data_IF_362459258373
#
_entry.id   IF_362459258373
#
_cell.length_a   1.000
_cell.length_b   1.000
_cell.length_c   1.000
_cell.angle_alpha   90.00
_cell.angle_beta   90.00
_cell.angle_gamma   90.00
#
_symmetry.space_group_name_H-M   'P 1'
#
loop_
_entity.id
_entity.type
_entity.pdbx_description
1 polymer ?
#
# COMPACT_ATOMS: atom_id res chain seq x y z
N UNK A 1 10.01 22.55 14.19
CA UNK A 1 9.81 21.28 14.37
C UNK A 1 11.22 20.61 14.45
N UNK A 2 11.51 19.12 14.65
CA UNK A 2 12.60 18.33 14.19
C UNK A 2 11.69 16.95 13.92
N UNK A 3 11.99 16.53 12.80
CA UNK A 3 11.43 15.71 11.98
C UNK A 3 12.34 14.11 11.45
N UNK A 4 11.64 13.32 11.66
CA UNK A 4 12.08 11.81 11.26
C UNK A 4 11.60 11.34 10.43
N UNK A 5 11.95 11.29 9.45
CA UNK A 5 11.58 10.23 8.31
C UNK A 5 12.09 8.70 8.30
N UNK A 6 11.35 7.76 8.59
CA UNK A 6 11.83 6.31 8.35
C UNK A 6 12.11 5.70 7.04
N UNK A 7 12.80 5.34 5.97
CA UNK A 7 13.33 5.00 4.84
C UNK A 7 14.33 5.10 4.22
N UNK A 8 15.05 4.65 3.05
CA UNK A 8 16.24 4.91 2.74
C UNK A 8 16.01 5.04 0.58
N UNK A 9 13.90 4.58 0.67
CA UNK A 9 13.83 4.22 -1.16
C UNK A 9 13.63 5.85 -1.51
N UNK A 10 13.56 6.04 -2.82
CA UNK A 10 13.21 7.13 -3.75
C UNK A 10 12.02 7.52 -3.46
N UNK A 11 10.87 7.19 -2.99
CA UNK A 11 9.57 7.56 -2.19
C UNK A 11 10.35 8.54 -0.73
N UNK A 12 10.88 7.73 -0.46
CA UNK A 12 10.87 8.40 1.41
C UNK A 12 12.10 9.63 1.05
N UNK A 13 12.95 9.42 -0.09
CA UNK A 13 13.39 11.22 -0.17
C UNK A 13 13.01 11.72 -1.18
N UNK A 14 11.98 11.63 -1.92
CA UNK A 14 11.38 12.55 -2.08
C UNK A 14 10.33 13.32 -0.98
N UNK A 15 9.54 12.53 -0.06
CA UNK A 15 9.09 13.23 0.69
C UNK A 15 9.98 13.94 1.82
N UNK A 16 10.98 13.52 2.23
CA UNK A 16 12.22 14.11 3.12
C UNK A 16 12.54 15.43 2.20
N UNK A 17 12.78 15.31 0.93
CA UNK A 17 13.14 16.27 0.00
C UNK A 17 11.88 17.25 0.45
N UNK A 18 10.53 17.19 0.31
CA UNK A 18 9.63 18.19 0.57
C UNK A 18 9.21 18.74 1.85
N UNK A 19 10.07 18.20 3.06
CA UNK A 19 9.87 18.45 3.91
C UNK A 19 10.79 19.43 4.61
N UNK A 20 12.31 19.08 3.88
CA UNK A 20 13.12 20.51 3.73
C UNK A 20 12.38 21.40 2.90
N UNK A 21 11.73 21.68 2.37
CA UNK A 21 11.35 22.79 1.85
C UNK A 21 10.14 23.75 2.90
N UNK A 22 10.12 23.01 3.77
CA UNK A 22 8.96 23.81 4.83
C UNK A 22 9.43 24.37 5.86
N UNK A 23 9.15 25.81 5.62
CA UNK A 23 9.51 26.39 7.10
C UNK A 23 9.24 26.41 8.45
N UNK A 24 8.33 24.95 8.26
CA UNK A 24 7.37 24.55 10.20
C UNK A 24 9.18 23.74 10.61
N UNK A 25 10.26 23.08 9.63
CA UNK A 25 10.57 22.07 10.18
C UNK A 25 11.92 22.95 10.14
N UNK A 26 12.86 22.82 11.67
CA UNK A 26 13.72 23.30 11.96
C UNK A 26 15.42 22.05 11.68
N UNK A 27 14.93 21.05 11.59
CA UNK A 27 15.90 19.93 11.31
C UNK A 27 14.85 18.74 10.92
N UNK A 28 15.91 18.14 9.84
CA UNK A 28 15.28 16.77 9.15
C UNK A 28 16.33 15.86 9.39
N UNK A 29 15.80 14.48 9.94
CA UNK A 29 16.59 13.58 10.23
C UNK A 29 15.68 12.02 8.88
N UNK A 30 16.94 11.38 8.50
CA UNK A 30 16.35 10.00 7.61
C UNK A 30 16.97 8.91 8.16
N UNK A 31 15.92 7.85 8.39
CA UNK A 31 16.79 6.60 9.06
C UNK A 31 16.38 5.84 7.80
N UNK A 32 16.91 4.76 7.52
CA UNK A 32 18.68 5.08 7.40
C UNK A 32 19.15 6.03 6.53
N UNK A 33 18.24 6.67 5.73
CA UNK A 33 18.57 7.49 4.44
C UNK A 33 19.07 7.11 3.77
N UNK A 34 19.58 7.83 2.38
CA UNK A 34 20.49 7.25 1.54
C UNK A 34 21.68 8.34 0.84
N UNK A 35 22.35 7.99 0.30
CA UNK A 35 23.49 8.99 -0.23
C UNK A 35 22.61 10.53 -0.67
N UNK A 36 21.98 10.80 -1.47
CA UNK A 36 21.15 11.45 -1.90
C UNK A 36 20.21 12.53 -1.04
N UNK A 37 20.01 11.90 0.33
CA UNK A 37 19.03 12.76 1.34
C UNK A 37 20.25 13.70 1.88
N UNK A 38 21.92 13.38 2.74
CA UNK A 38 22.84 13.64 2.89
C UNK A 38 22.63 15.40 2.55
N UNK A 39 22.49 16.29 0.98
CA UNK A 39 22.43 16.78 0.36
C UNK A 39 21.66 18.05 1.37
N UNK A 40 20.03 17.46 2.26
CA UNK A 40 19.25 18.40 2.53
C UNK A 40 18.91 17.67 4.11
N UNK A 41 19.40 16.80 4.36
CA UNK A 41 18.50 16.25 5.89
C UNK A 41 20.10 15.55 6.42
N UNK A 42 20.02 15.38 7.93
CA UNK A 42 20.97 14.28 8.49
C UNK A 42 20.30 12.63 8.26
N UNK A 43 21.20 12.03 7.52
CA UNK A 43 20.79 10.56 7.37
C UNK A 43 21.31 9.60 8.68
N UNK A 44 20.68 8.87 9.28
CA UNK A 44 21.02 7.80 10.49
C UNK A 44 20.87 6.49 10.36
N UNK A 45 22.20 6.29 9.68
CA UNK A 45 22.55 5.31 8.79
C UNK A 45 22.63 3.77 9.63
N UNK A 46 22.77 3.95 10.90
CA UNK A 46 22.49 2.68 12.05
C UNK A 46 21.71 2.30 12.35
N UNK A 47 20.31 3.24 12.40
CA UNK A 47 18.36 2.97 12.87
C UNK A 47 17.79 2.02 12.14
N UNK A 48 18.01 1.06 12.05
CA UNK A 48 17.12 0.50 11.55
C UNK A 48 15.55 0.84 11.92
N UNK A 49 14.83 0.95 10.65
CA UNK A 49 13.51 1.19 11.20
C UNK A 49 12.59 0.47 11.18
N UNK A 50 12.57 -0.72 11.32
CA UNK A 50 11.83 -1.55 11.48
C UNK A 50 12.02 -2.12 13.16
N UNK A 51 12.78 -1.63 14.23
CA UNK A 51 13.55 -1.77 14.95
C UNK A 51 13.19 -0.43 16.16
N UNK A 52 11.48 -1.22 17.01
CA UNK A 52 11.36 -0.08 17.62
C UNK A 52 11.62 0.71 18.63
N UNK A 53 12.45 0.26 19.35
CA UNK A 53 13.96 0.31 20.53
C UNK A 53 14.62 1.35 19.59
N UNK A 54 15.02 1.15 18.44
CA UNK A 54 16.27 1.92 17.54
C UNK A 54 15.98 2.97 17.36
N UNK A 55 14.53 2.79 16.73
CA UNK A 55 13.85 4.02 16.22
C UNK A 55 13.53 5.35 17.35
N UNK A 56 13.33 4.48 18.62
CA UNK A 56 12.70 5.10 20.05
C UNK A 56 14.22 6.62 20.38
N UNK A 57 15.04 5.44 20.56
CA UNK A 57 16.40 5.95 20.93
C UNK A 57 16.80 7.02 20.05
N UNK A 58 16.46 7.25 18.34
CA UNK A 58 17.13 7.69 17.81
C UNK A 58 15.85 9.27 17.81
N UNK A 59 14.43 8.96 18.06
CA UNK A 59 13.59 10.07 18.79
C UNK A 59 14.67 10.82 19.78
N UNK A 60 14.87 10.22 20.77
CA UNK A 60 15.26 10.98 22.11
C UNK A 60 16.86 11.53 22.01
N UNK A 61 17.95 10.67 21.79
CA UNK A 61 18.71 11.46 20.84
C UNK A 61 18.79 12.45 19.91
N UNK A 62 18.00 12.67 19.34
CA UNK A 62 17.47 13.58 18.49
C UNK A 62 16.09 14.64 18.56
N UNK A 63 16.05 14.24 19.73
CA UNK A 63 14.97 15.31 20.37
C UNK A 63 14.12 15.81 19.15
N UNK A 64 13.03 14.43 18.75
CA UNK A 64 12.28 14.52 17.46
C UNK A 64 10.96 14.53 18.04
N UNK A 65 10.52 15.84 17.38
CA UNK A 65 8.71 15.57 17.57
C UNK A 65 8.07 15.42 16.61
N UNK A 66 8.02 14.76 15.11
CA UNK A 66 7.41 14.33 14.79
C UNK A 66 8.48 12.94 13.44
N UNK A 67 7.42 11.66 13.87
CA UNK A 67 8.32 10.49 12.66
C UNK A 67 7.04 10.62 11.56
N UNK A 68 7.98 10.05 10.55
CA UNK A 68 7.04 9.93 9.37
C UNK A 68 7.21 8.77 8.58
N UNK A 69 6.35 7.81 9.22
CA UNK A 69 6.58 6.36 8.47
C UNK A 69 6.59 6.12 6.63
N UNK A 70 7.82 6.38 6.20
CA UNK A 70 8.23 6.45 4.35
C UNK A 70 7.86 4.90 3.84
N UNK A 71 8.66 4.25 4.98
CA UNK A 71 8.28 2.63 4.36
C UNK A 71 7.33 1.95 4.79
N UNK A 72 7.52 0.34 4.51
CA UNK A 72 6.32 -0.12 5.11
C UNK A 72 6.62 -1.49 6.58
N UNK A 73 7.96 -1.51 6.91
CA UNK A 73 8.53 -2.21 8.13
C UNK A 73 8.39 -1.99 8.63
N UNK A 74 8.21 -0.87 9.02
CA UNK A 74 7.72 -0.43 10.78
C UNK A 74 5.96 -0.77 10.79
N UNK A 75 5.66 -0.53 9.97
CA UNK A 75 4.12 -0.83 10.35
C UNK A 75 3.73 -2.14 11.04
N UNK A 76 4.24 -3.07 10.07
CA UNK A 76 4.44 -4.47 10.44
C UNK A 76 5.05 -4.95 12.09
N UNK A 77 5.91 -4.05 12.13
CA UNK A 77 6.48 -4.50 13.81
C UNK A 77 6.66 -3.75 14.82
N UNK A 78 5.26 -2.73 15.07
CA UNK A 78 4.82 -2.28 16.06
C UNK A 78 5.85 -1.12 16.56
N UNK A 79 6.33 0.11 15.40
CA UNK A 79 7.29 1.15 15.96
C UNK A 79 6.21 2.38 16.00
N UNK A 80 5.10 1.85 15.45
CA UNK A 80 3.93 3.08 15.63
C UNK A 80 3.63 3.22 16.73
N UNK A 81 2.64 1.78 17.33
CA UNK A 81 2.64 1.62 18.36
C UNK A 81 3.70 2.17 19.51
N UNK A 82 4.86 1.15 19.78
CA UNK A 82 5.79 1.51 20.93
C UNK A 82 6.12 2.61 21.25
N UNK A 83 6.50 3.85 19.84
CA UNK A 83 7.08 4.87 20.03
C UNK A 83 5.49 6.41 19.95
N UNK A 84 4.85 5.77 20.30
CA UNK A 84 3.66 6.54 19.90
C UNK A 84 3.19 6.73 21.46
N UNK A 85 2.97 5.34 21.86
CA UNK A 85 2.92 5.21 23.49
C UNK A 85 3.64 5.56 24.86
N UNK A 86 4.95 6.09 24.19
CA UNK A 86 6.49 6.87 25.00
C UNK A 86 6.18 8.81 24.35
N UNK A 87 4.47 9.08 23.91
CA UNK A 87 4.68 10.31 24.01
C UNK A 87 5.05 10.92 22.19
N UNK A 88 5.58 10.37 21.29
CA UNK A 88 5.93 10.69 20.31
C UNK A 88 5.37 10.90 19.22
N UNK A 89 5.02 11.82 18.47
CA UNK A 89 3.51 11.89 17.26
C UNK A 89 4.00 11.08 16.21
N UNK A 90 3.80 10.43 15.44
CA UNK A 90 3.67 9.76 14.74
C UNK A 90 3.04 9.65 13.51
N UNK A 91 3.19 9.56 11.82
CA UNK A 91 2.06 9.70 11.11
C UNK A 91 2.46 8.44 10.23
N UNK A 92 1.74 7.15 10.62
CA UNK A 92 1.92 5.99 10.31
C UNK A 92 0.64 4.89 10.72
N UNK A 93 0.37 4.10 9.99
CA UNK A 93 -1.14 3.60 10.45
C UNK A 93 -0.46 1.97 11.87
N UNK A 94 -1.20 2.07 12.60
CA UNK A 94 -1.05 1.03 13.37
C UNK A 94 -1.09 -0.53 13.33
N UNK A 95 -0.63 -1.34 13.24
CA UNK A 95 -0.68 -2.89 12.75
C UNK A 95 -2.03 -3.60 13.11
N UNK A 96 -3.04 -2.89 13.84
CA UNK A 96 -4.35 -3.48 13.72
C UNK A 96 -4.81 -3.03 12.31
N UNK A 97 -4.41 -1.89 11.94
CA UNK A 97 -5.23 -1.37 10.56
C UNK A 97 -3.98 -2.01 9.08
N UNK A 98 -2.94 -1.93 9.35
CA UNK A 98 -2.59 -2.65 8.41
C UNK A 98 -3.00 -3.55 7.91
N UNK A 99 -3.71 -4.40 8.39
CA UNK A 99 -3.88 -5.87 7.55
C UNK A 99 -4.77 -6.03 6.97
N UNK A 100 -5.28 -4.39 6.10
CA UNK A 100 -6.14 -4.20 5.37
C UNK A 100 -4.87 -4.51 3.88
N UNK A 101 -3.53 -4.41 4.17
CA UNK A 101 -3.01 -4.46 3.10
C UNK A 101 -1.82 -5.53 3.41
N UNK A 102 -1.78 -6.26 4.80
CA UNK A 102 -0.75 -7.40 5.09
C UNK A 102 -1.53 -8.83 4.58
N UNK A 103 -2.97 -8.56 4.46
CA UNK A 103 -3.65 -9.48 4.71
C UNK A 103 -4.61 -9.26 3.78
N UNK A 104 -4.30 -10.30 2.45
CA UNK A 104 -5.50 -9.75 1.60
C UNK A 104 -7.01 -10.56 1.70
N UNK A 105 -6.52 -11.55 2.47
CA UNK A 105 -8.22 -12.33 2.66
C UNK A 105 -9.10 -11.34 3.22
N UNK A 106 -8.35 -11.30 4.26
CA UNK A 106 -8.93 -9.73 5.73
C UNK A 106 -9.15 -8.54 4.47
N UNK A 107 -8.49 -8.01 3.95
CA UNK A 107 -9.15 -7.25 2.41
C UNK A 107 -9.89 -7.04 1.95
N UNK A 108 -10.36 -8.84 1.40
CA UNK A 108 -11.73 -8.68 0.66
C UNK A 108 -12.69 -9.03 1.22
N UNK A 109 -12.42 -10.14 2.52
CA UNK A 109 -13.72 -9.64 3.54
C UNK A 109 -14.28 -8.20 3.55
N UNK A 110 -13.09 -7.43 4.10
CA UNK A 110 -13.48 -6.16 4.81
C UNK A 110 -14.04 -5.73 3.57
N UNK A 111 -14.07 -5.56 2.10
CA UNK A 111 -14.44 -4.85 1.06
C UNK A 111 -15.66 -5.53 0.41
N UNK A 112 -15.74 -6.40 0.94
CA UNK A 112 -17.59 -7.68 0.88
C UNK A 112 -18.48 -7.03 1.83
N UNK A 113 -18.09 -6.84 2.81
CA UNK A 113 -18.75 -6.52 4.58
C UNK A 113 -19.58 -5.07 4.25
N UNK A 114 -18.01 -3.88 3.21
CA UNK A 114 -18.90 -3.07 3.30
C UNK A 114 -18.72 -2.48 1.66
N UNK A 115 -19.86 -3.50 0.96
CA UNK A 115 -19.73 -3.45 -0.33
C UNK A 115 -19.28 -2.40 -1.15
N UNK A 116 -17.67 -2.63 -1.04
CA UNK A 116 -16.46 -1.90 -1.60
C UNK A 116 -16.69 -2.78 -3.26
N UNK A 117 -16.83 -1.72 -4.29
CA UNK A 117 -16.21 -2.83 -5.42
C UNK A 117 -15.19 -3.27 -5.25
N UNK A 118 -14.74 -4.54 -5.61
CA UNK A 118 -13.86 -4.94 -6.31
C UNK A 118 -13.57 -6.00 -7.42
N UNK A 119 -12.48 -6.78 -7.95
CA UNK A 119 -12.66 -7.65 -8.92
C UNK A 119 -13.27 -9.33 -8.12
N UNK A 120 -13.95 -9.74 -9.34
CA UNK A 120 -14.42 -10.95 -8.58
C UNK A 120 -13.19 -11.90 -7.98
N UNK A 121 -13.29 -12.33 -6.81
CA UNK A 121 -12.23 -13.23 -6.01
C UNK A 121 -12.59 -14.33 -5.73
N UNK A 122 -11.72 -15.37 -5.57
CA UNK A 122 -11.68 -16.80 -4.87
C UNK A 122 -10.30 -16.68 -4.13
N UNK A 123 -10.81 -17.52 -2.65
CA UNK A 123 -9.46 -17.76 -1.78
C UNK A 123 -9.80 -19.50 -1.73
N UNK A 124 -8.14 -19.90 -2.04
CA UNK A 124 -7.81 -21.64 -2.22
C UNK A 124 -7.25 -21.41 -0.71
N UNK A 125 -7.61 -22.62 -0.59
CA UNK A 125 -6.52 -23.56 0.80
C UNK A 125 -5.46 -24.20 -0.11
N UNK A 126 -6.10 -25.13 -1.07
CA UNK A 126 -5.15 -25.92 -1.86
C UNK A 126 -5.60 -26.00 -3.24
N UNK A 127 -4.35 -26.78 -3.82
CA UNK A 127 -3.99 -27.10 -5.25
C UNK A 127 -5.25 -28.09 -5.42
N UNK A 128 -6.15 -28.35 -4.88
CA UNK A 128 -7.03 -29.32 -5.67
C UNK A 128 -8.45 -28.30 -6.13
N UNK A 129 -8.66 -27.87 -4.84
CA UNK A 129 -10.06 -26.83 -5.35
C UNK A 129 -9.62 -25.75 -6.02
N UNK A 130 -8.78 -25.29 -5.94
CA UNK A 130 -8.54 -24.21 -7.88
C UNK A 130 -8.22 -25.00 -9.01
N UNK A 131 -7.39 -25.86 -8.80
CA UNK A 131 -7.63 -27.03 -9.90
C UNK A 131 -9.08 -27.00 -10.64
N UNK A 132 -9.87 -27.54 -9.67
CA UNK A 132 -11.08 -27.70 -10.20
C UNK A 132 -12.17 -26.40 -10.18
N UNK A 133 -11.81 -25.28 -9.72
CA UNK A 133 -12.05 -23.76 -10.19
C UNK A 133 -11.97 -23.40 -11.73
N UNK A 134 -10.53 -23.30 -11.91
CA UNK A 134 -10.19 -23.30 -13.65
C UNK A 134 -10.14 -24.22 -14.55
N UNK A 135 -10.40 -25.30 -14.11
CA UNK A 135 -11.08 -26.46 -15.66
C UNK A 135 -12.64 -26.25 -15.44
N UNK A 136 -13.54 -25.46 -14.68
CA UNK A 136 -14.48 -24.84 -15.42
C UNK A 136 -14.15 -23.47 -16.06
N UNK A 137 -13.77 -22.98 -15.82
CA UNK A 137 -13.36 -21.87 -16.11
C UNK A 137 -12.15 -21.27 -17.54
N UNK A 138 -11.80 -22.40 -18.20
CA UNK A 138 -10.88 -22.37 -18.96
C UNK A 138 -11.37 -21.56 -19.92
N UNK A 139 -10.07 -20.83 -20.25
CA UNK A 139 -9.37 -19.77 -21.21
C UNK A 139 -10.30 -18.38 -20.53
N UNK A 140 -10.53 -18.19 -19.58
CA UNK A 140 -10.86 -16.98 -18.56
C UNK A 140 -9.37 -16.58 -18.17
N UNK A 141 -9.39 -14.61 -18.02
CA UNK A 141 -7.92 -14.71 -17.53
C UNK A 141 -8.02 -13.81 -16.01
N UNK A 142 -7.05 -14.63 -15.44
CA UNK A 142 -6.94 -14.78 -13.92
C UNK A 142 -5.74 -14.33 -13.70
N UNK A 143 -5.61 -13.34 -12.44
CA UNK A 143 -4.80 -12.68 -11.44
C UNK A 143 -4.12 -14.28 -10.23
N UNK A 144 -2.94 -14.71 -9.79
CA UNK A 144 -3.32 -15.65 -9.08
C UNK A 144 -2.00 -14.56 -8.14
N UNK A 145 -2.46 -14.74 -6.89
CA UNK A 145 -1.80 -13.41 -5.84
C UNK A 145 -1.31 -14.42 -4.66
N UNK A 146 -0.16 -14.56 -3.82
CA UNK A 146 -0.31 -14.89 -2.43
C UNK A 146 -0.68 -14.24 -1.42
N UNK A 147 -1.63 -14.54 -0.42
CA UNK A 147 -2.30 -14.32 0.53
C UNK A 147 -1.60 -13.02 1.33
N UNK A 148 -0.58 -13.36 1.57
CA UNK A 148 0.77 -11.90 2.44
C UNK A 148 0.81 -11.58 1.53
N UNK A 149 1.47 -10.18 1.84
CA UNK A 149 2.39 -9.46 1.29
C UNK A 149 3.55 -9.46 1.42
N UNK A 150 4.05 -10.48 0.31
CA UNK A 150 5.83 -10.71 0.66
C UNK A 150 6.50 -9.56 -0.13
N UNK A 151 7.56 -9.46 0.38
CA UNK A 151 8.47 -8.08 -0.52
C UNK A 151 8.31 -7.98 -1.40
N UNK A 152 8.89 -9.22 -2.60
CA UNK A 152 7.56 -9.26 -3.87
C UNK A 152 6.75 -9.30 -4.36
N UNK A 153 5.82 -8.19 -5.05
CA UNK A 153 4.71 -8.50 -5.30
C UNK A 153 5.03 -9.87 -6.44
N UNK A 154 4.45 -10.99 -5.77
CA UNK A 154 4.81 -12.27 -6.76
C UNK A 154 3.22 -12.21 -7.37
N UNK A 155 2.82 -12.22 -8.15
CA UNK A 155 1.83 -12.64 -9.18
C UNK A 155 1.79 -12.78 -10.43
N UNK A 156 1.02 -13.74 -10.76
CA UNK A 156 1.39 -14.55 -12.39
C UNK A 156 -0.39 -14.10 -12.79
N UNK A 157 -0.33 -13.29 -14.55
CA UNK A 157 -1.29 -12.84 -14.77
C UNK A 157 -1.45 -13.99 -16.43
N UNK A 158 -2.52 -14.91 -16.18
CA UNK A 158 -2.53 -15.39 -17.08
C UNK A 158 -3.81 -16.01 -17.74
N UNK A 159 -4.24 -16.78 -18.81
CA UNK A 159 -5.58 -17.25 -19.06
C UNK A 159 -4.93 -19.00 -19.36
N UNK A 160 -3.71 -19.35 -19.44
CA UNK A 160 -3.34 -20.89 -18.93
C UNK A 160 -3.68 -21.33 -17.78
N UNK A 161 -4.33 -22.46 -17.64
CA UNK A 161 -4.41 -23.44 -16.54
C UNK A 161 -3.23 -23.57 -15.79
N UNK A 162 -2.37 -24.37 -16.97
CA UNK A 162 -1.55 -25.55 -16.43
C UNK A 162 0.00 -24.13 -15.51
N UNK A 163 0.27 -23.00 -16.52
CA UNK A 163 0.98 -21.97 -16.22
C UNK A 163 -0.25 -21.34 -14.55
N UNK A 164 -1.10 -21.38 -14.64
CA UNK A 164 -1.56 -20.74 -12.70
C UNK A 164 -1.13 -21.98 -11.86
N UNK A 165 -1.43 -23.53 -12.08
CA UNK A 165 -1.62 -24.28 -11.27
C UNK A 165 -0.21 -24.10 -10.53
N UNK A 166 0.99 -24.49 -11.73
CA UNK A 166 2.59 -24.26 -11.68
C UNK A 166 2.63 -23.05 -10.87
N UNK A 167 2.46 -22.08 -10.59
CA UNK A 167 2.71 -21.01 -10.15
C UNK A 167 1.98 -21.20 -8.75
N UNK A 168 0.94 -21.69 -8.66
CA UNK A 168 -0.26 -22.22 -7.28
C UNK A 168 1.02 -22.79 -6.34
N UNK A 169 1.43 -23.82 -7.23
CA UNK A 169 2.16 -24.69 -5.99
C UNK A 169 3.43 -24.37 -5.26
N UNK A 170 3.98 -23.12 -5.89
CA UNK A 170 4.76 -22.45 -5.25
C UNK A 170 3.99 -21.42 -4.36
N UNK A 171 2.97 -20.68 -4.72
CA UNK A 171 2.48 -19.57 -3.21
C UNK A 171 1.82 -20.71 -2.25
N UNK A 172 1.52 -21.85 -2.72
CA UNK A 172 0.68 -22.97 -1.60
C UNK A 172 1.52 -22.82 -0.47
N UNK A 173 3.03 -22.61 -0.50
CA UNK A 173 4.17 -23.02 0.30
C UNK A 173 4.22 -22.04 1.53
N UNK A 174 3.43 -20.92 0.68
CA UNK A 174 3.25 -20.10 1.83
C UNK A 174 2.39 -19.66 2.62
N UNK A 175 1.16 -20.24 2.33
CA UNK A 175 0.10 -20.09 2.38
C UNK A 175 -0.98 -20.33 1.51
N UNK A 176 -2.61 -19.41 1.59
CA UNK A 176 -3.64 -19.73 0.92
C UNK A 176 -3.06 -18.52 -0.33
N UNK A 177 -3.89 -19.04 -1.25
CA UNK A 177 -4.02 -17.96 -2.27
C UNK A 177 -5.02 -17.67 -3.07
N UNK A 178 -5.33 -16.33 -3.48
CA UNK A 178 -6.35 -15.46 -3.82
C UNK A 178 -6.16 -15.44 -5.66
N UNK A 179 -7.11 -16.12 -6.02
CA UNK A 179 -7.60 -15.68 -7.46
C UNK A 179 -8.56 -14.80 -7.78
N UNK A 180 -8.59 -14.32 -8.54
CA UNK A 180 -8.65 -12.52 -9.14
C UNK A 180 -9.28 -12.91 -10.92
N UNK A 181 -10.31 -11.90 -10.83
CA UNK A 181 -10.48 -11.57 -12.26
C UNK A 181 -9.64 -10.87 -12.97
N UNK A 182 -8.90 -11.10 -14.05
CA UNK A 182 -8.43 -9.90 -14.49
C UNK A 182 -9.34 -8.71 -15.80
N UNK A 183 -9.27 -7.64 -14.86
CA UNK A 183 -10.21 -6.69 -14.80
C UNK A 183 -9.03 -5.66 -15.68
N UNK A 184 -10.10 -5.28 -16.97
CA UNK A 184 -9.40 -3.96 -17.93
C UNK A 184 -9.70 -2.82 -18.17
N UNK A 185 -8.89 -1.82 -18.02
CA UNK A 185 -9.21 -0.37 -17.86
C UNK A 185 -7.58 0.31 -17.69
N UNK A 186 -8.02 1.57 -17.29
CA UNK A 186 -6.93 2.43 -16.92
C UNK A 186 -6.60 2.44 -15.47
N UNK A 187 -5.68 2.50 -14.81
CA UNK A 187 -4.87 2.01 -13.49
C UNK A 187 -5.06 3.18 -12.84
N UNK A 188 -5.64 3.74 -11.84
CA UNK A 188 -5.72 5.24 -11.04
C UNK A 188 -5.62 4.58 -9.77
N UNK A 189 -4.79 5.53 -9.32
CA UNK A 189 -4.66 5.66 -7.54
C UNK A 189 -4.95 6.77 -6.88
N UNK A 190 -5.89 6.59 -5.85
CA UNK A 190 -6.10 7.61 -4.61
C UNK A 190 -5.26 7.39 -3.61
N UNK A 191 -4.86 8.49 -3.19
CA UNK A 191 -3.89 8.66 -2.34
C UNK A 191 -4.86 9.74 -0.89
N UNK A 192 -4.83 9.34 0.15
CA UNK A 192 -5.78 9.82 1.29
C UNK A 192 -4.80 10.34 2.45
N UNK A 193 -4.52 10.92 3.21
CA UNK A 193 -3.89 11.36 4.02
C UNK A 193 -5.23 11.24 5.31
N UNK A 194 -4.54 10.67 6.15
CA UNK A 194 -5.69 10.45 7.34
C UNK A 194 -5.26 10.54 8.43
N UNK A 195 -6.19 11.11 9.49
CA UNK A 195 -6.07 10.63 10.83
C UNK A 195 -7.50 11.18 11.51
N UNK A 196 -7.39 11.29 12.90
CA UNK A 196 -8.68 11.48 13.81
C UNK A 196 -9.72 12.15 13.21
N UNK A 197 -9.69 12.67 12.69
CA UNK A 197 -10.26 14.44 12.57
C UNK A 197 -11.08 14.01 10.90
N UNK A 198 -10.13 13.37 9.92
CA UNK A 198 -10.81 13.40 8.60
C UNK A 198 -10.12 13.00 7.79
N UNK A 199 -10.19 13.03 6.34
CA UNK A 199 -9.06 12.89 5.22
C UNK A 199 -8.91 14.40 4.49
N UNK A 200 -7.37 13.66 3.91
CA UNK A 200 -7.03 15.10 2.98
C UNK A 200 -7.16 14.16 1.69
N UNK A 201 -7.80 14.09 0.57
CA UNK A 201 -7.51 13.30 -0.57
C UNK A 201 -6.76 13.91 -1.78
N UNK A 202 -5.46 13.59 -2.02
CA UNK A 202 -4.25 13.88 -2.93
C UNK A 202 -4.87 14.00 -4.34
N UNK A 203 -4.59 14.56 -5.43
CA UNK A 203 -4.88 14.53 -6.71
C UNK A 203 -4.66 13.45 -7.17
N UNK A 204 -5.35 12.18 -7.86
CA UNK A 204 -5.72 11.07 -8.32
C UNK A 204 -4.00 10.96 -9.36
N UNK A 205 -3.76 9.97 -9.37
CA UNK A 205 -2.60 9.33 -10.28
C UNK A 205 -2.62 8.54 -10.89
N UNK A 206 -2.38 8.08 -12.20
CA UNK A 206 -1.98 7.19 -12.79
C UNK A 206 -0.75 6.33 -13.16
N UNK A 207 -0.39 5.41 -12.42
CA UNK A 207 0.80 4.84 -12.12
C UNK A 207 1.00 4.21 -13.50
N UNK A 208 2.17 4.02 -14.07
CA UNK A 208 2.96 2.79 -14.96
C UNK A 208 4.02 2.01 -14.76
N UNK A 209 3.54 0.75 -14.49
CA UNK A 209 4.34 -0.15 -13.69
C UNK A 209 4.78 -1.28 -15.16
N UNK A 210 4.56 -1.31 -16.14
CA UNK A 210 5.09 -2.10 -17.36
C UNK A 210 6.64 -1.55 -17.80
N UNK A 211 7.53 -2.25 -18.30
CA UNK A 211 8.78 -1.58 -18.72
C UNK A 211 8.29 -0.92 -20.20
N UNK A 212 7.09 -1.86 -21.04
CA UNK A 212 6.39 -1.58 -22.41
C UNK A 212 5.12 -2.06 -22.28
N UNK A 213 4.69 -2.08 -23.83
CA UNK A 213 3.62 -2.34 -23.99
C UNK A 213 3.57 -4.22 -24.22
N UNK A 214 4.76 -4.34 -24.93
CA UNK A 214 4.76 -5.89 -25.27
C UNK A 214 5.82 -6.67 -23.87
N UNK A 215 6.22 -5.68 -23.21
CA UNK A 215 6.85 -6.72 -22.11
C UNK A 215 5.75 -6.16 -20.60
N UNK A 216 5.06 -6.94 -19.96
CA UNK A 216 3.86 -6.89 -18.93
C UNK A 216 4.84 -7.05 -17.26
N UNK A 217 6.18 -7.43 -17.50
CA UNK A 217 6.19 -8.02 -16.40
C UNK A 217 5.84 -6.49 -15.76
N UNK A 218 5.23 -6.92 -14.18
CA UNK A 218 5.08 -5.67 -13.78
C UNK A 218 6.60 -5.29 -12.88
N UNK A 219 6.64 -3.95 -12.10
CA UNK A 219 7.87 -3.31 -11.84
C UNK A 219 7.13 -2.52 -10.40
N UNK A 220 8.15 -1.99 -10.24
CA UNK A 220 7.74 -1.13 -8.97
C UNK A 220 7.25 0.17 -8.98
N UNK A 221 7.37 0.56 -10.59
CA UNK A 221 6.75 1.76 -10.91
C UNK A 221 7.81 1.88 -11.99
N UNK A 222 7.31 2.50 -13.12
CA UNK A 222 8.11 3.25 -14.77
C UNK A 222 7.60 4.55 -14.92
N UNK A 223 7.04 5.12 -13.94
CA UNK A 223 6.65 6.70 -13.93
C UNK A 223 5.24 6.79 -13.83
N UNK A 224 4.25 7.64 -13.71
CA UNK A 224 3.06 8.46 -12.69
C UNK A 224 3.02 9.81 -13.66
N UNK A 225 1.57 10.13 -13.86
CA UNK A 225 1.04 10.69 -14.08
C UNK A 225 -0.01 11.55 -13.46
N UNK A 226 0.30 13.26 -13.05
CA UNK A 226 -0.71 13.59 -11.83
C UNK A 226 -0.61 15.06 -12.03
N UNK A 227 -2.15 15.00 -12.06
CA UNK A 227 -3.19 14.55 -11.91
C UNK A 227 -3.56 14.06 -13.29
N UNK A 228 -4.77 12.65 -12.92
CA UNK A 228 -5.23 12.27 -14.11
C UNK A 228 -6.76 13.44 -14.75
N UNK A 229 -6.82 13.50 -15.53
CA UNK A 229 -7.84 14.61 -16.24
C UNK A 229 -9.09 13.49 -16.01
N UNK A 230 -9.74 13.40 -15.04
CA UNK A 230 -10.93 12.58 -14.99
C UNK A 230 -12.16 13.55 -14.67
N UNK A 231 -13.27 13.71 -15.34
CA UNK A 231 -14.60 14.28 -14.90
C UNK A 231 -14.84 14.21 -13.75
N UNK A 232 -15.85 15.06 -13.45
CA UNK A 232 -15.82 15.05 -11.94
C UNK A 232 -16.84 13.72 -11.63
N UNK A 233 -17.74 13.67 -12.63
CA UNK A 233 -18.48 12.17 -11.95
C UNK A 233 -17.47 10.54 -12.04
N UNK A 234 -16.55 10.68 -12.48
CA UNK A 234 -15.70 9.66 -12.40
C UNK A 234 -15.20 9.91 -10.91
N UNK A 235 -14.72 10.92 -10.57
CA UNK A 235 -14.05 11.61 -9.57
C UNK A 235 -15.01 11.17 -8.17
N UNK A 236 -16.68 11.82 -8.20
CA UNK A 236 -17.80 11.81 -7.17
C UNK A 236 -18.09 10.12 -6.91
N UNK A 237 -17.94 8.94 -7.86
CA UNK A 237 -18.11 8.03 -8.66
C UNK A 237 -17.11 7.36 -7.66
N UNK A 238 -16.29 7.51 -7.40
CA UNK A 238 -14.75 7.18 -6.94
C UNK A 238 -15.11 7.35 -5.11
N UNK A 239 -15.30 8.90 -4.82
CA UNK A 239 -15.62 8.64 -3.52
C UNK A 239 -16.64 8.12 -3.22
N UNK A 240 -17.89 8.55 -3.46
CA UNK A 240 -19.15 7.68 -3.20
C UNK A 240 -18.87 6.28 -3.23
N UNK A 241 -18.18 5.43 -3.95
CA UNK A 241 -18.08 3.99 -3.89
C UNK A 241 -17.13 3.68 -3.22
N UNK A 242 -16.29 4.08 -3.45
CA UNK A 242 -15.11 3.76 -2.46
C UNK A 242 -14.24 4.23 -1.79
N UNK A 243 -14.44 5.66 -1.81
CA UNK A 243 -13.22 6.59 -0.32
C UNK A 243 -14.33 6.43 0.89
N UNK A 244 -15.80 6.59 0.72
CA UNK A 244 -16.12 7.20 1.69
C UNK A 244 -16.84 5.26 2.50
N UNK A 245 -17.34 4.60 1.56
CA UNK A 245 -17.61 2.75 2.34
C UNK A 245 -16.30 2.65 2.98
N UNK A 246 -14.68 2.82 2.38
CA UNK A 246 -13.88 2.52 3.21
C UNK A 246 -13.37 3.01 4.18
N UNK A 247 -13.56 4.27 4.34
CA UNK A 247 -13.83 4.78 5.99
C UNK A 247 -14.40 4.87 6.61
N UNK A 248 -15.89 4.69 6.16
CA UNK A 248 -16.86 4.27 7.41
C UNK A 248 -16.78 2.59 8.17
N UNK A 249 -16.14 1.84 7.06
CA UNK A 249 -16.16 0.54 7.26
C UNK A 249 -14.42 0.15 8.21
N UNK A 250 -13.70 0.79 8.38
CA UNK A 250 -12.58 1.17 8.99
C UNK A 250 -12.82 1.55 10.50
N UNK A 251 -14.10 3.07 10.27
CA UNK A 251 -14.38 3.24 11.44
C UNK A 251 -15.49 2.47 12.33
N UNK A 252 -16.37 1.45 11.67
CA UNK A 252 -17.07 0.64 12.12
C UNK A 252 -16.32 -0.36 12.95
N UNK A 253 -15.49 -0.93 12.07
CA UNK A 253 -14.34 -2.19 12.38
C UNK A 253 -13.16 -1.60 13.18
N UNK A 254 -13.64 -0.26 13.99
CA UNK A 254 -11.86 0.33 14.90
C UNK A 254 -10.74 0.15 14.40
N UNK A 255 -10.75 0.58 12.99
CA UNK A 255 -9.15 0.23 12.84
C UNK A 255 -8.91 1.95 12.45
N UNK A 256 -8.31 2.36 13.73
CA UNK A 256 -7.84 3.64 13.62
C UNK A 256 -7.08 3.67 12.61
N UNK A 257 -6.65 4.69 11.92
CA UNK A 257 -5.92 4.69 11.11
C UNK A 257 -5.64 6.39 11.26
N UNK A 258 -4.16 6.67 11.32
CA UNK A 258 -3.48 7.60 10.72
C UNK A 258 -1.86 7.69 9.88
N UNK A 259 -1.98 8.31 8.69
CA UNK A 259 -1.31 7.75 8.19
C UNK A 259 -1.86 7.87 5.97
N UNK A 260 -0.62 7.23 5.49
CA UNK A 260 -1.10 7.38 4.23
C UNK A 260 -1.67 6.43 3.56
N UNK A 261 -3.11 6.38 3.26
CA UNK A 261 -4.06 5.45 2.52
C UNK A 261 -4.12 5.48 1.06
N UNK A 262 -3.51 4.11 0.76
CA UNK A 262 -3.58 4.27 -0.91
C UNK A 262 -4.75 3.39 -1.51
N UNK A 263 -5.40 3.78 -2.59
CA UNK A 263 -6.22 2.89 -2.57
C UNK A 263 -5.84 2.72 -4.55
N UNK A 264 -5.43 1.28 -4.83
CA UNK A 264 -5.67 1.26 -6.22
C UNK A 264 -6.63 0.68 -6.99
N UNK A 265 -7.22 1.22 -8.12
CA UNK A 265 -8.04 1.10 -8.91
C UNK A 265 -7.93 0.87 -10.20
N UNK A 266 -8.81 0.61 -10.39
CA UNK A 266 -8.94 0.14 -12.27
C UNK A 266 -9.96 0.26 -13.10
N UNK A 267 -9.99 1.98 -13.74
CA UNK A 267 -11.13 2.76 -14.22
C UNK A 267 -11.62 1.81 -15.58
N UNK A 268 -12.56 1.23 -15.43
CA UNK A 268 -13.31 0.76 -16.46
C UNK A 268 -14.48 1.72 -17.27
N UNK A 269 -15.00 1.30 -18.66
CA UNK A 269 -15.80 2.62 -18.78
C UNK A 269 -17.33 1.87 -18.67
N UNK A 270 -17.63 1.09 -17.66
CA UNK A 270 -18.53 0.75 -17.10
C UNK A 270 -18.63 1.14 -15.54
N UNK A 271 -17.86 0.80 -14.97
CA UNK A 271 -17.15 0.83 -13.69
C UNK A 271 -15.88 1.04 -13.40
N UNK A 272 -16.05 1.47 -11.65
CA UNK A 272 -14.61 1.29 -10.88
C UNK A 272 -14.61 0.67 -9.82
N UNK A 273 -13.54 -0.16 -9.85
CA UNK A 273 -13.15 -0.97 -9.02
C UNK A 273 -12.05 -1.17 -8.37
#
# INVERSE_FOLDING_TARGET
MRVLVLGAGAKDHAIAWWFSKSSCISALFVAPGNLSTEDFATNLPHVNPANPQAVYNACIENAIDFVFIGTEAPLFTGVVEYISNKGITVFGAPSKSIKLEGDRAFSRAFTQRHNIPVPKNSLFADVAGLEKYLRKHTGEQFIIKSNSVAPSRVMLNSADTEALLSYAKLLFTKGPVLLEECVHGIPATVTLLLDKHGYLMLPITSDYTSVSKTNTTPTGGMGAVCPVPLVDEIKNKIIDRIVEPTLYGMKVEQLAYKGVLTLSLILDRKSVV
#
